data_IF_529432253386
#
_entry.id   IF_529432253386
#
_cell.length_a   1.000
_cell.length_b   1.000
_cell.length_c   1.000
_cell.angle_alpha   90.00
_cell.angle_beta   90.00
_cell.angle_gamma   90.00
#
_symmetry.space_group_name_H-M   'P 1'
#
loop_
_entity.id
_entity.type
_entity.pdbx_description
1 polymer ?
#
# COMPACT_ATOMS: atom_id res chain seq x y z
N UNK A 1 24.85 -10.18 2.83
CA UNK A 1 24.47 -10.54 1.60
C UNK A 1 25.99 -11.65 1.07
N UNK A 2 25.65 -12.71 0.78
CA UNK A 2 26.36 -13.65 -0.03
C UNK A 2 26.73 -13.80 -1.21
N UNK A 3 26.73 -12.57 -2.27
CA UNK A 3 26.85 -12.67 -3.23
C UNK A 3 26.08 -13.78 -4.04
N UNK A 4 24.86 -13.88 -3.51
CA UNK A 4 23.81 -15.20 -4.43
C UNK A 4 23.23 -14.36 -5.50
N UNK A 5 22.75 -14.59 -6.51
CA UNK A 5 22.29 -14.12 -7.94
C UNK A 5 20.78 -13.44 -7.24
N UNK A 6 20.78 -12.31 -7.23
CA UNK A 6 18.96 -11.68 -7.17
C UNK A 6 18.42 -11.45 -8.32
N UNK A 7 17.02 -12.03 -8.57
CA UNK A 7 16.19 -11.49 -9.90
C UNK A 7 15.38 -10.27 -9.00
N UNK A 8 15.72 -9.52 -9.63
CA UNK A 8 13.92 -8.25 -9.16
C UNK A 8 13.02 -8.03 -10.26
N UNK A 9 11.87 -8.10 -9.74
CA UNK A 9 10.68 -8.22 -10.48
C UNK A 9 10.08 -6.47 -9.98
N UNK A 10 9.90 -5.43 -11.19
CA UNK A 10 9.22 -4.65 -10.82
C UNK A 10 7.81 -4.31 -12.17
N UNK A 11 6.75 -3.53 -11.34
CA UNK A 11 5.61 -3.64 -12.51
C UNK A 11 5.58 -1.85 -11.74
N UNK A 12 5.26 -1.09 -12.45
CA UNK A 12 4.60 0.69 -12.28
C UNK A 12 3.10 0.71 -12.97
N UNK A 13 2.17 0.90 -12.22
CA UNK A 13 0.96 1.74 -12.24
C UNK A 13 0.70 3.15 -12.57
N UNK A 14 -0.21 3.41 -13.82
CA UNK A 14 -0.16 5.21 -14.25
C UNK A 14 -1.17 5.22 -14.11
N UNK A 15 -2.29 4.32 -14.61
CA UNK A 15 -3.92 4.19 -14.28
C UNK A 15 -4.63 4.44 -13.32
N UNK A 16 -5.50 4.76 -13.55
CA UNK A 16 -6.39 5.42 -12.18
C UNK A 16 -6.83 4.04 -11.76
N UNK A 17 -7.16 3.16 -12.61
CA UNK A 17 -8.37 2.00 -12.50
C UNK A 17 -7.75 0.62 -12.03
N UNK A 18 -5.96 1.01 -11.97
CA UNK A 18 -5.21 0.14 -11.54
C UNK A 18 -4.85 0.24 -10.09
N UNK A 19 -4.26 1.59 -9.99
CA UNK A 19 -3.96 1.91 -8.95
C UNK A 19 -5.12 1.18 -7.89
N UNK A 20 -6.94 1.96 -8.34
CA UNK A 20 -8.02 1.79 -7.52
C UNK A 20 -7.84 0.49 -7.16
N UNK A 21 -7.71 -0.94 -8.36
CA UNK A 21 -7.67 -2.01 -8.05
C UNK A 21 -6.64 -2.68 -7.14
N UNK A 22 -5.75 -2.00 -6.72
CA UNK A 22 -4.81 -2.38 -5.88
C UNK A 22 -4.82 -1.84 -4.90
N UNK A 23 -5.57 -0.60 -4.69
CA UNK A 23 -5.98 -0.28 -3.17
C UNK A 23 -7.48 -1.03 -2.70
N UNK A 24 -8.19 -1.58 -3.70
CA UNK A 24 -9.09 -2.51 -3.12
C UNK A 24 -8.82 -3.68 -2.79
N UNK A 25 -7.79 -4.22 -3.08
CA UNK A 25 -7.27 -5.76 -2.50
C UNK A 25 -6.59 -5.05 -1.37
N UNK A 26 -5.54 -4.06 -1.19
CA UNK A 26 -5.48 -4.08 0.59
C UNK A 26 -6.43 -3.50 1.00
N UNK A 27 -7.96 -3.20 0.92
CA UNK A 27 -8.71 -2.78 1.62
C UNK A 27 -9.50 -3.96 2.32
N UNK A 28 -9.29 -5.27 1.55
CA UNK A 28 -10.01 -6.47 2.05
C UNK A 28 -8.71 -7.71 2.92
N UNK A 29 -8.05 -6.54 3.59
CA UNK A 29 -6.91 -7.17 4.09
C UNK A 29 -7.46 -7.09 5.33
N UNK A 30 -7.38 -8.54 6.31
CA UNK A 30 -7.94 -9.07 7.64
C UNK A 30 -7.40 -8.05 9.10
N UNK A 31 -6.25 -7.51 8.60
CA UNK A 31 -5.68 -6.08 9.69
C UNK A 31 -5.31 -4.72 9.04
N UNK A 32 -6.96 -4.35 8.53
CA UNK A 32 -6.90 -3.08 7.62
C UNK A 32 -6.86 -2.02 8.65
N UNK A 33 -7.32 -1.99 10.09
CA UNK A 33 -7.54 -1.31 10.82
C UNK A 33 -6.32 -0.97 11.63
N UNK A 34 -5.78 -2.23 12.01
CA UNK A 34 -3.85 -2.39 11.85
C UNK A 34 -2.91 -1.12 10.99
N UNK A 35 -3.75 -1.28 9.55
CA UNK A 35 -2.55 -0.59 8.79
C UNK A 35 -3.00 0.81 8.96
N UNK A 36 -3.89 1.57 9.23
CA UNK A 36 -4.35 2.67 9.16
C UNK A 36 -3.97 2.99 10.57
N UNK A 37 -4.34 2.81 11.60
CA UNK A 37 -3.18 2.86 12.72
C UNK A 37 -1.69 3.20 12.65
N UNK A 38 -1.07 2.72 11.83
CA UNK A 38 0.35 2.20 11.49
C UNK A 38 0.47 3.79 10.00
N UNK A 39 -0.77 4.37 9.50
CA UNK A 39 -0.20 5.50 8.42
C UNK A 39 1.21 6.37 8.61
N UNK A 40 1.02 6.92 9.80
CA UNK A 40 1.61 7.85 10.13
C UNK A 40 2.99 7.21 9.72
N UNK A 41 3.53 6.36 10.24
CA UNK A 41 4.87 5.63 10.08
C UNK A 41 5.09 5.19 8.51
N UNK A 42 3.85 5.26 7.66
CA UNK A 42 4.35 4.76 6.43
C UNK A 42 4.27 5.50 5.53
N UNK A 43 4.10 6.98 5.51
CA UNK A 43 3.99 7.64 4.73
C UNK A 43 5.06 8.47 4.98
N UNK A 44 5.90 8.88 4.07
CA UNK A 44 7.33 9.66 4.39
C UNK A 44 6.66 11.62 4.12
N UNK A 45 7.78 12.17 4.00
CA UNK A 45 7.88 13.57 4.53
C UNK A 45 7.34 14.21 2.80
N UNK A 46 7.63 13.45 1.75
CA UNK A 46 7.32 13.20 -0.01
C UNK A 46 6.20 12.71 -0.25
N UNK A 47 5.01 12.36 1.04
CA UNK A 47 4.04 11.94 0.32
C UNK A 47 4.12 10.34 -0.21
N UNK A 48 4.86 9.60 0.26
CA UNK A 48 5.31 8.21 -0.66
C UNK A 48 5.00 7.71 0.50
N UNK A 49 3.89 6.27 0.65
CA UNK A 49 3.40 5.89 1.08
C UNK A 49 4.06 4.51 0.68
N UNK A 50 4.58 3.24 1.72
CA UNK A 50 5.44 2.53 1.64
C UNK A 50 4.41 1.33 2.62
N UNK A 51 4.43 -0.05 2.00
CA UNK A 51 3.89 -1.54 2.32
C UNK A 51 4.86 -2.67 2.09
N UNK A 52 5.10 -3.16 3.04
CA UNK A 52 5.52 -4.49 3.01
C UNK A 52 4.37 -5.79 3.01
N UNK A 53 4.46 -6.39 2.03
CA UNK A 53 3.17 -7.41 1.66
C UNK A 53 3.89 -9.24 2.07
N UNK A 54 3.46 -9.80 2.14
CA UNK A 54 3.51 -11.44 2.82
C UNK A 54 3.20 -11.89 1.16
N UNK A 55 4.92 -12.47 0.47
CA UNK A 55 5.27 -12.79 -0.85
C UNK A 55 4.31 -14.45 -0.79
N UNK A 56 3.92 -15.15 0.45
CA UNK A 56 3.55 -16.42 0.36
C UNK A 56 2.16 -16.60 0.34
N UNK A 57 1.54 -14.96 1.36
CA UNK A 57 -0.15 -15.07 1.12
C UNK A 57 -0.47 -14.69 -0.31
N UNK A 58 0.54 -13.77 -0.64
CA UNK A 58 -0.16 -12.83 -2.04
C UNK A 58 -0.22 -14.34 -3.19
N UNK A 59 0.93 -14.71 -3.14
CA UNK A 59 1.02 -16.63 -4.15
C UNK A 59 -0.15 -16.71 -3.78
N UNK A 60 -0.90 -17.15 -2.82
CA UNK A 60 -2.52 -17.96 -2.60
C UNK A 60 -3.34 -16.88 -2.86
N UNK A 61 -3.27 -15.71 -2.99
CA UNK A 61 -4.64 -14.64 -3.31
C UNK A 61 -4.91 -13.97 -2.29
N UNK A 62 -4.21 -14.58 -0.93
CA UNK A 62 -4.55 -12.98 -0.06
C UNK A 62 -3.66 -12.45 0.56
N UNK A 63 -4.43 -11.06 0.99
CA UNK A 63 -2.93 -9.79 1.40
C UNK A 63 -2.96 -10.09 2.62
N UNK A 64 -1.71 -9.64 3.14
CA UNK A 64 -1.16 -9.49 4.27
C UNK A 64 -0.17 -8.73 4.24
N UNK A 65 0.08 -8.30 5.84
CA UNK A 65 1.57 -7.25 5.78
C UNK A 65 2.76 -8.29 5.88
N UNK A 66 3.87 -7.97 5.73
CA UNK A 66 4.82 -8.86 5.98
C UNK A 66 6.32 -8.65 4.80
N UNK A 67 6.95 -9.68 4.75
CA UNK A 67 8.30 -9.37 3.76
C UNK A 67 7.74 -10.09 2.63
N UNK A 68 8.79 -9.93 1.44
CA UNK A 68 8.74 -10.11 0.01
C UNK A 68 8.08 -9.46 -1.33
N UNK A 69 7.35 -8.68 -1.18
CA UNK A 69 6.52 -7.47 -2.01
C UNK A 69 6.75 -6.69 -1.09
N UNK A 70 7.41 -5.78 -1.88
CA UNK A 70 7.28 -4.04 -1.08
C UNK A 70 6.30 -2.86 -2.48
N UNK A 71 5.19 -2.41 -1.80
CA UNK A 71 4.53 -1.46 -2.93
C UNK A 71 4.92 -0.60 -2.30
N UNK A 72 4.97 0.90 -2.95
CA UNK A 72 5.19 2.12 -3.12
C UNK A 72 4.33 2.72 -4.18
N UNK A 73 3.65 3.65 -3.30
CA UNK A 73 2.74 4.96 -3.74
C UNK A 73 2.95 6.29 -3.38
N UNK A 74 2.65 6.89 -5.05
CA UNK A 74 2.73 8.36 -4.21
C UNK A 74 0.91 8.63 -3.98
N UNK A 75 1.05 9.10 -2.78
CA UNK A 75 -0.17 9.57 -2.45
C UNK A 75 -0.09 11.58 -2.96
N UNK A 76 -1.40 11.88 -3.06
CA UNK A 76 -1.63 12.77 -3.98
C UNK A 76 -1.70 13.91 -2.67
N UNK A 77 -1.50 14.98 -2.30
CA UNK A 77 -1.77 15.85 -1.14
C UNK A 77 -1.54 17.33 -2.02
N UNK A 78 -2.52 18.10 -1.63
CA UNK A 78 -2.07 19.81 -2.01
C UNK A 78 -2.90 20.59 -0.27
N UNK A 79 -1.98 21.33 -0.12
CA UNK A 79 -0.19 21.41 -0.28
C UNK A 79 0.35 19.59 -0.25
N UNK A 80 1.26 19.67 -0.76
CA UNK A 80 2.38 18.20 -0.38
C UNK A 80 2.52 18.12 0.87
N UNK A 81 1.83 18.02 1.88
CA UNK A 81 2.19 17.82 3.75
C UNK A 81 1.92 16.44 4.06
N UNK A 82 2.83 16.01 4.83
CA UNK A 82 2.83 14.59 4.90
C UNK A 82 1.22 14.42 6.25
N UNK A 83 0.93 15.26 6.50
CA UNK A 83 -0.32 14.91 7.42
C UNK A 83 -1.51 15.15 6.38
N UNK A 84 -1.38 15.63 5.74
CA UNK A 84 -2.27 15.41 4.55
C UNK A 84 -2.54 14.49 3.40
N UNK A 85 -0.92 13.84 3.40
CA UNK A 85 -1.11 12.65 2.56
C UNK A 85 -1.59 11.20 3.18
N UNK A 86 -1.37 11.26 4.69
CA UNK A 86 -2.17 10.50 5.72
C UNK A 86 -3.90 10.74 6.11
N UNK A 87 -4.12 11.99 5.57
CA UNK A 87 -5.68 12.14 5.67
C UNK A 87 -6.42 11.41 4.17
N UNK A 88 -5.46 11.41 3.37
CA UNK A 88 -5.64 11.78 2.12
C UNK A 88 -5.65 9.65 1.79
N UNK A 89 -4.49 9.13 2.31
CA UNK A 89 -4.74 7.61 2.49
C UNK A 89 -5.81 7.22 3.11
N UNK A 90 -5.75 7.47 4.22
CA UNK A 90 -6.89 6.74 5.36
C UNK A 90 -8.22 6.90 4.76
N UNK A 91 -8.47 8.50 4.21
CA UNK A 91 -9.96 8.53 3.54
C UNK A 91 -10.26 7.47 2.49
N UNK A 92 -9.22 7.42 1.57
CA UNK A 92 -9.23 6.57 0.36
C UNK A 92 -9.33 4.79 0.56
N UNK A 93 -8.62 4.11 1.79
CA UNK A 93 -8.39 3.17 2.12
C UNK A 93 -9.84 2.59 2.46
N UNK A 94 -10.58 3.66 3.83
CA UNK A 94 -11.98 3.81 3.94
C UNK A 94 -13.29 3.40 3.61
N UNK A 95 -13.05 4.41 2.40
CA UNK A 95 -13.99 4.65 1.48
C UNK A 95 -13.80 3.27 0.01
N UNK A 96 -12.88 2.47 0.29
CA UNK A 96 -12.83 1.39 -0.69
C UNK A 96 -13.37 0.20 0.23
N UNK A 97 -13.08 -0.14 1.70
CA UNK A 97 -13.69 -0.73 2.37
C UNK A 97 -15.01 -1.16 2.75
N UNK A 98 -15.79 0.43 2.58
CA UNK A 98 -16.96 0.40 2.97
C UNK A 98 -17.70 -0.27 1.70
N UNK A 99 -16.98 0.50 0.04
CA UNK A 99 -17.94 0.02 -1.15
C UNK A 99 -17.79 -1.53 -1.42
N UNK A 100 -16.79 -2.20 -0.87
CA UNK A 100 -16.69 -3.78 -0.92
C UNK A 100 -17.51 -4.89 -0.09
N UNK A 101 -18.65 -3.73 0.98
CA UNK A 101 -19.28 -4.39 1.90
C UNK A 101 -20.84 -4.75 1.91
#
# INVERSE_FOLDING_TARGET
>A
HNGDRILVLSVRLERADEVRHVLSRLAEMDDLDGLLDELDGRIDDNCAFFLGLDKQAAYNGDVGLGDGLMLRGKVEAYPAERERAIETAETALEELAASDA
#
